data_IF_912166270939
#
_entry.id   IF_912166270939
#
_cell.length_a   1.000
_cell.length_b   1.000
_cell.length_c   1.000
_cell.angle_alpha   90.00
_cell.angle_beta   90.00
_cell.angle_gamma   90.00
#
_symmetry.space_group_name_H-M   'P 1'
#
loop_
_entity.id
_entity.type
_entity.pdbx_description
1 polymer ?
#
# COMPACT_ATOMS: atom_id res chain seq x y z
N UNK A 1 -23.12 -49.33 57.78
CA UNK A 1 -23.21 -47.87 58.04
C UNK A 1 -22.49 -46.33 57.48
N UNK A 2 -22.65 -46.45 56.58
CA UNK A 2 -22.06 -45.96 55.22
C UNK A 2 -22.43 -45.86 53.96
N UNK A 3 -23.79 -45.31 53.92
CA UNK A 3 -24.45 -44.72 52.67
C UNK A 3 -24.87 -43.46 52.77
N UNK A 4 -25.31 -42.87 54.20
CA UNK A 4 -25.37 -41.09 54.61
C UNK A 4 -24.82 -40.33 54.13
N UNK A 5 -23.31 -40.51 53.91
CA UNK A 5 -22.35 -39.09 54.12
C UNK A 5 -21.78 -38.85 52.78
N UNK A 6 -22.48 -40.64 51.73
CA UNK A 6 -22.21 -40.51 50.21
C UNK A 6 -23.06 -38.70 49.47
N UNK A 7 -24.34 -38.87 49.66
CA UNK A 7 -25.41 -38.09 49.36
C UNK A 7 -25.70 -36.45 49.60
N UNK A 8 -24.67 -36.31 51.09
CA UNK A 8 -24.65 -35.41 51.52
C UNK A 8 -22.94 -34.34 50.61
N UNK A 9 -22.32 -34.94 50.38
CA UNK A 9 -21.19 -34.91 49.36
C UNK A 9 -21.76 -34.37 48.11
N UNK A 10 -22.57 -35.47 46.95
CA UNK A 10 -22.92 -35.20 46.35
C UNK A 10 -24.14 -33.84 45.91
N UNK A 11 -24.39 -33.63 46.96
CA UNK A 11 -25.27 -32.39 46.77
C UNK A 11 -24.65 -31.07 46.77
N UNK A 12 -23.46 -31.21 47.67
CA UNK A 12 -22.33 -30.48 48.15
C UNK A 12 -21.75 -29.88 46.64
N UNK A 13 -21.19 -30.82 46.29
CA UNK A 13 -20.46 -31.09 44.85
C UNK A 13 -21.29 -30.05 43.62
N UNK A 14 -22.71 -30.39 43.72
CA UNK A 14 -23.68 -30.13 42.25
C UNK A 14 -24.00 -28.67 42.80
N UNK A 15 -24.01 -27.95 43.93
CA UNK A 15 -24.34 -26.84 44.45
C UNK A 15 -22.49 -25.94 44.22
N UNK A 16 -21.22 -26.39 44.75
CA UNK A 16 -20.23 -25.69 43.80
C UNK A 16 -20.22 -25.76 42.43
N UNK A 17 -20.67 -26.64 41.50
CA UNK A 17 -20.48 -26.79 40.22
C UNK A 17 -21.85 -25.56 39.51
N UNK A 18 -23.14 -25.49 40.09
CA UNK A 18 -23.71 -24.62 39.94
C UNK A 18 -23.52 -23.01 39.84
N UNK A 19 -23.05 -23.30 40.86
CA UNK A 19 -21.78 -21.58 41.45
C UNK A 19 -20.62 -21.29 40.52
N UNK A 20 -20.04 -22.13 40.38
CA UNK A 20 -18.96 -22.35 38.80
C UNK A 20 -19.68 -21.83 37.57
N UNK A 21 -20.77 -22.57 37.03
CA UNK A 21 -21.45 -22.40 35.94
C UNK A 21 -21.99 -21.00 35.86
N UNK A 22 -21.73 -20.53 37.00
CA UNK A 22 -23.01 -18.93 37.05
C UNK A 22 -21.76 -17.93 36.93
N UNK A 23 -20.57 -17.99 37.41
CA UNK A 23 -19.52 -17.38 37.67
C UNK A 23 -18.63 -17.61 35.80
N UNK A 24 -18.85 -18.41 35.79
CA UNK A 24 -18.29 -18.47 34.02
C UNK A 24 -19.15 -17.72 33.00
N UNK A 25 -20.41 -18.41 33.42
CA UNK A 25 -21.83 -17.52 32.65
C UNK A 25 -21.39 -15.38 32.65
N UNK A 26 -21.26 -15.52 34.03
CA UNK A 26 -20.83 -14.01 34.02
C UNK A 26 -19.61 -13.33 33.39
N UNK A 27 -18.64 -14.23 33.62
CA UNK A 27 -17.52 -14.15 32.38
C UNK A 27 -18.12 -13.68 30.74
N UNK A 28 -18.12 -14.60 30.36
CA UNK A 28 -19.07 -14.74 29.00
C UNK A 28 -20.19 -13.33 28.83
N UNK A 29 -20.47 -12.96 29.66
CA UNK A 29 -21.51 -12.22 29.37
C UNK A 29 -21.58 -10.28 29.86
N UNK A 30 -20.25 -10.49 30.11
CA UNK A 30 -19.39 -9.05 30.36
C UNK A 30 -19.52 -8.75 28.81
N UNK A 31 -20.40 -8.59 27.78
CA UNK A 31 -20.57 -8.06 26.67
C UNK A 31 -20.15 -6.76 26.95
N UNK A 32 -19.36 -5.91 26.98
CA UNK A 32 -18.89 -4.70 27.61
C UNK A 32 -19.77 -4.04 26.45
N UNK A 33 -21.06 -3.80 26.96
CA UNK A 33 -21.78 -2.49 26.15
C UNK A 33 -20.76 -1.73 24.96
N UNK A 34 -21.29 -1.21 23.82
CA UNK A 34 -20.25 -1.13 23.09
C UNK A 34 -19.96 0.42 23.48
N UNK A 35 -18.52 0.62 23.75
CA UNK A 35 -17.96 1.71 24.20
C UNK A 35 -18.65 2.80 23.25
N UNK A 36 -18.94 3.83 23.89
CA UNK A 36 -19.53 4.95 22.15
C UNK A 36 -18.18 5.08 21.60
N UNK A 37 -18.44 5.01 20.75
CA UNK A 37 -17.63 5.29 19.88
C UNK A 37 -16.81 6.57 19.72
N UNK A 38 -15.65 6.70 20.01
CA UNK A 38 -15.22 8.65 19.90
C UNK A 38 -15.52 9.07 18.54
N UNK A 39 -16.37 10.14 18.92
CA UNK A 39 -17.06 11.13 17.50
C UNK A 39 -15.36 11.68 16.93
N UNK A 40 -15.18 10.94 15.91
CA UNK A 40 -14.19 11.03 15.14
C UNK A 40 -14.83 12.17 14.13
N UNK A 41 -13.86 13.31 13.57
CA UNK A 41 -13.96 14.92 13.06
C UNK A 41 -14.88 14.49 12.00
N UNK A 42 -15.40 15.33 11.59
CA UNK A 42 -15.40 15.24 10.10
C UNK A 42 -14.44 15.46 8.82
N UNK A 43 -13.08 15.87 9.98
CA UNK A 43 -11.71 15.90 8.89
C UNK A 43 -11.24 14.38 8.11
N UNK A 44 -11.90 13.40 9.02
CA UNK A 44 -11.14 11.70 9.08
C UNK A 44 -11.33 11.80 6.94
N UNK A 45 -12.31 12.39 6.37
CA UNK A 45 -12.33 12.30 4.83
C UNK A 45 -10.78 12.82 4.29
N UNK A 46 -10.46 14.04 4.88
CA UNK A 46 -9.33 14.37 4.46
C UNK A 46 -8.48 13.61 4.51
N UNK A 47 -8.41 13.04 5.38
CA UNK A 47 -6.81 11.86 6.29
C UNK A 47 -7.01 11.00 4.94
N UNK A 48 -8.00 10.51 4.94
CA UNK A 48 -8.09 9.00 3.81
C UNK A 48 -7.89 9.24 2.31
N UNK A 49 -8.40 10.98 1.48
CA UNK A 49 -7.99 11.24 0.65
C UNK A 49 -6.37 11.59 0.89
N UNK A 50 -5.77 11.94 1.64
CA UNK A 50 -4.77 12.30 1.69
C UNK A 50 -3.65 10.93 1.71
N UNK A 51 -4.22 9.78 2.96
CA UNK A 51 -3.44 8.79 2.38
C UNK A 51 -3.51 7.88 0.82
N UNK A 52 -4.82 7.92 0.64
CA UNK A 52 -4.61 7.51 -0.71
C UNK A 52 -4.16 8.10 -2.05
N UNK A 53 -3.92 9.42 -2.22
CA UNK A 53 -3.13 10.28 -2.89
C UNK A 53 -1.62 10.21 -2.57
N UNK A 54 -1.17 10.04 -1.14
CA UNK A 54 0.16 9.62 -1.12
C UNK A 54 0.27 8.27 -1.25
N UNK A 55 -0.35 7.11 -1.15
CA UNK A 55 -0.44 6.13 -1.80
C UNK A 55 -0.20 5.75 -3.15
N UNK A 56 -0.82 6.57 -4.06
CA UNK A 56 -1.31 6.64 -4.95
C UNK A 56 0.04 7.29 -5.70
N UNK A 57 0.49 8.51 -5.15
CA UNK A 57 1.92 8.89 -6.01
C UNK A 57 2.73 7.81 -5.97
N UNK A 58 2.90 7.98 -4.34
CA UNK A 58 4.12 6.31 -4.35
C UNK A 58 3.81 5.25 -5.04
N UNK A 59 2.88 4.85 -5.54
CA UNK A 59 2.61 3.84 -6.98
C UNK A 59 2.71 4.17 -8.09
N UNK A 60 2.57 5.61 -8.48
CA UNK A 60 2.90 6.21 -9.59
C UNK A 60 4.32 6.36 -9.61
N UNK A 61 5.31 7.06 -9.18
CA UNK A 61 6.58 7.01 -9.20
C UNK A 61 7.41 5.72 -9.37
N UNK A 62 6.88 4.42 -8.66
CA UNK A 62 7.56 2.85 -9.08
C UNK A 62 6.86 2.00 -10.29
N UNK A 63 5.93 2.44 -10.67
CA UNK A 63 5.55 2.26 -12.29
C UNK A 63 6.27 3.09 -13.42
N UNK A 64 6.36 4.63 -13.53
CA UNK A 64 6.90 5.27 -13.65
C UNK A 64 7.88 4.91 -15.21
N UNK A 65 8.62 4.34 -14.47
CA UNK A 65 9.73 3.17 -15.31
C UNK A 65 8.86 2.09 -16.63
N UNK A 66 7.76 1.58 -15.96
CA UNK A 66 7.36 0.93 -16.81
C UNK A 66 6.56 1.65 -18.44
N UNK A 67 6.60 2.87 -18.13
CA UNK A 67 5.93 3.86 -18.87
C UNK A 67 7.09 4.50 -20.12
N UNK A 68 8.62 4.97 -18.96
CA UNK A 68 9.32 5.71 -20.13
C UNK A 68 9.80 4.76 -20.66
N UNK A 69 10.28 3.12 -20.72
CA UNK A 69 10.74 2.21 -20.99
C UNK A 69 9.73 2.24 -22.96
N UNK A 70 8.55 2.33 -22.47
CA UNK A 70 7.78 2.25 -23.78
C UNK A 70 7.41 3.30 -24.87
N UNK A 71 8.25 4.47 -23.88
CA UNK A 71 8.10 6.12 -24.84
C UNK A 71 8.83 6.03 -25.98
N UNK A 72 8.36 6.11 -26.97
CA UNK A 72 9.08 6.06 -28.35
C UNK A 72 9.60 7.69 -29.07
N UNK A 73 10.41 8.23 -29.64
CA UNK A 73 10.32 9.22 -30.77
C UNK A 73 10.54 8.23 -32.35
N UNK A 74 9.47 9.21 -32.67
CA UNK A 74 9.76 8.83 -34.09
C UNK A 74 9.19 7.14 -34.67
N UNK A 75 8.23 6.54 -34.76
CA UNK A 75 7.87 5.15 -34.93
C UNK A 75 8.56 4.60 -36.10
N UNK A 76 9.65 5.04 -36.59
CA UNK A 76 10.56 4.47 -38.12
C UNK A 76 11.30 4.09 -37.92
N UNK A 77 12.18 4.52 -36.75
CA UNK A 77 13.64 4.18 -36.41
C UNK A 77 13.68 3.07 -35.18
N UNK A 78 14.62 2.30 -35.19
CA UNK A 78 14.52 1.43 -34.11
C UNK A 78 15.25 2.01 -32.92
N UNK A 79 14.49 2.15 -31.78
CA UNK A 79 15.43 2.40 -30.35
C UNK A 79 17.10 2.46 -30.62
N UNK A 80 17.60 0.82 -30.60
CA UNK A 80 19.18 0.98 -30.31
C UNK A 80 19.65 2.10 -30.87
N UNK A 81 19.73 2.24 -32.69
CA UNK A 81 20.05 3.20 -33.53
C UNK A 81 19.50 4.68 -32.87
N UNK A 82 18.75 5.13 -32.32
CA UNK A 82 18.54 6.12 -31.47
C UNK A 82 19.69 6.57 -30.75
N UNK A 83 19.51 5.32 -29.47
CA UNK A 83 20.57 5.61 -28.24
C UNK A 83 21.89 5.24 -28.94
N UNK A 84 22.13 4.69 -29.76
CA UNK A 84 23.69 4.64 -29.96
C UNK A 84 24.06 6.21 -31.02
N UNK A 85 23.79 6.94 -31.28
CA UNK A 85 23.89 8.39 -32.11
C UNK A 85 24.59 9.08 -31.10
N UNK A 86 23.48 9.25 -29.46
CA UNK A 86 24.03 10.30 -28.24
C UNK A 86 23.41 9.44 -27.27
N UNK A 87 24.11 8.08 -26.23
CA UNK A 87 23.86 8.01 -25.14
C UNK A 87 23.14 8.72 -23.95
N UNK A 88 23.75 9.80 -24.00
CA UNK A 88 23.89 10.31 -23.00
C UNK A 88 22.76 11.88 -23.08
N UNK A 89 22.47 11.93 -24.12
CA UNK A 89 21.30 12.83 -24.50
C UNK A 89 19.99 11.87 -25.26
N UNK A 90 20.32 11.16 -25.09
CA UNK A 90 19.00 10.18 -25.96
C UNK A 90 17.47 10.30 -25.36
N UNK A 91 16.58 10.41 -26.53
CA UNK A 91 15.50 10.68 -26.29
C UNK A 91 14.94 9.39 -25.66
N UNK A 92 15.18 8.56 -25.91
CA UNK A 92 14.65 7.01 -25.71
C UNK A 92 15.72 5.78 -24.68
N UNK A 93 15.09 5.26 -23.73
CA UNK A 93 15.53 4.52 -22.90
C UNK A 93 15.74 3.01 -23.53
N UNK A 94 17.31 2.92 -23.32
CA UNK A 94 17.60 1.51 -24.04
C UNK A 94 18.40 0.48 -23.11
N UNK A 95 17.54 -0.91 -23.01
CA UNK A 95 18.38 -1.64 -22.16
C UNK A 95 17.68 -2.54 -22.90
N UNK A 96 18.62 -3.79 -22.92
CA UNK A 96 18.57 -5.17 -23.39
C UNK A 96 17.99 -6.57 -22.84
N UNK A 97 17.08 -7.14 -23.26
CA UNK A 97 15.99 -7.76 -22.76
C UNK A 97 16.48 -8.33 -21.33
N UNK A 98 17.43 -8.91 -20.95
CA UNK A 98 17.92 -9.50 -19.52
C UNK A 98 17.94 -7.98 -19.12
N UNK A 99 18.38 -7.11 -18.85
CA UNK A 99 18.50 -6.13 -18.44
C UNK A 99 17.14 -5.45 -17.39
N UNK A 100 16.44 -5.50 -18.98
CA UNK A 100 15.10 -5.06 -18.54
C UNK A 100 13.96 -5.87 -17.49
N UNK A 101 14.22 -7.25 -17.71
CA UNK A 101 14.46 -8.59 -16.67
C UNK A 101 14.52 -8.54 -15.42
N UNK A 102 15.53 -8.24 -15.59
CA UNK A 102 16.61 -7.70 -13.70
C UNK A 102 15.77 -6.31 -13.38
N UNK A 103 15.15 -5.24 -14.53
CA UNK A 103 14.23 -4.18 -13.93
C UNK A 103 13.08 -4.45 -13.08
N UNK A 104 12.53 -5.49 -14.29
CA UNK A 104 10.93 -5.55 -13.94
C UNK A 104 10.93 -6.37 -12.18
N UNK A 105 11.59 -7.24 -11.70
CA UNK A 105 12.12 -8.09 -10.90
C UNK A 105 12.74 -7.11 -10.08
N UNK A 106 13.14 -6.65 -9.50
CA UNK A 106 13.84 -5.25 -8.94
C UNK A 106 13.00 -5.13 -7.77
N UNK A 107 11.51 -4.64 -8.59
CA UNK A 107 10.64 -3.40 -7.82
C UNK A 107 10.08 -4.49 -6.71
N UNK A 108 9.41 -5.68 -7.07
CA UNK A 108 9.10 -6.56 -6.14
C UNK A 108 10.30 -7.16 -5.18
N UNK A 109 11.01 -7.44 -5.50
CA UNK A 109 12.13 -8.27 -4.73
C UNK A 109 12.10 -6.90 -3.83
N UNK A 110 12.26 -5.96 -3.40
CA UNK A 110 12.59 -4.74 -2.72
C UNK A 110 11.30 -4.57 -1.81
N UNK A 111 10.08 -4.84 -2.46
CA UNK A 111 9.07 -4.59 -1.48
C UNK A 111 9.16 -6.03 -0.45
N UNK A 112 9.43 -7.19 -1.27
CA UNK A 112 8.98 -8.34 -0.69
C UNK A 112 10.42 -7.98 0.89
N UNK A 113 11.48 -7.98 0.09
CA UNK A 113 12.45 -7.24 1.20
C UNK A 113 12.01 -6.56 2.98
N UNK A 114 11.20 -5.55 2.36
CA UNK A 114 10.85 -4.71 3.22
C UNK A 114 9.69 -4.64 3.69
N UNK A 115 8.72 -5.72 3.40
CA UNK A 115 8.09 -6.21 4.06
C UNK A 115 8.45 -7.73 5.24
N UNK A 116 9.66 -8.32 5.04
CA UNK A 116 9.94 -8.83 5.52
C UNK A 116 10.71 -8.64 6.86
N UNK A 117 11.27 -7.35 6.74
CA UNK A 117 12.21 -6.34 7.71
C UNK A 117 10.81 -5.79 8.79
N UNK A 118 9.71 -5.66 7.83
CA UNK A 118 8.60 -4.70 8.68
C UNK A 118 7.94 -6.38 9.88
N UNK A 119 7.87 -7.32 9.05
CA UNK A 119 7.71 -7.74 10.28
C UNK A 119 8.47 -8.31 11.29
N UNK A 120 9.56 -8.78 11.01
CA UNK A 120 10.52 -9.02 11.87
C UNK A 120 10.87 -7.94 13.16
N UNK A 121 10.68 -6.69 12.58
CA UNK A 121 10.97 -5.39 13.71
C UNK A 121 9.13 -5.30 14.41
N UNK A 122 8.61 -5.89 14.19
CA UNK A 122 6.81 -5.81 14.78
C UNK A 122 6.56 -4.86 14.18
N UNK A 123 6.69 -4.04 13.04
CA UNK A 123 6.57 -3.01 12.71
C UNK A 123 6.60 -1.71 12.77
N UNK A 124 6.41 -0.47 12.30
CA UNK A 124 7.01 0.79 12.79
C UNK A 124 5.82 1.49 14.17
N UNK A 125 6.89 1.98 15.01
CA UNK A 125 6.08 2.31 16.27
C UNK A 125 4.97 4.18 15.80
N UNK A 126 5.92 4.69 14.45
CA UNK A 126 4.83 5.84 14.37
C UNK A 126 4.78 5.52 12.64
N UNK A 127 3.70 5.53 12.80
CA UNK A 127 3.09 5.19 10.89
C UNK A 127 3.31 6.69 9.91
N UNK A 128 2.80 8.04 10.96
CA UNK A 128 3.30 9.29 9.99
C UNK A 128 5.06 9.19 9.64
N UNK A 129 5.89 9.26 10.42
CA UNK A 129 7.03 9.09 10.24
C UNK A 129 7.78 8.45 9.49
N UNK A 130 7.35 7.12 9.31
CA UNK A 130 7.73 5.33 8.03
C UNK A 130 7.20 6.33 7.17
N UNK A 131 5.67 6.62 7.14
CA UNK A 131 5.36 7.25 5.54
C UNK A 131 6.01 8.53 5.18
N UNK A 132 6.53 8.95 5.56
CA UNK A 132 7.52 10.22 5.20
C UNK A 132 8.46 10.14 4.46
N UNK A 133 9.42 9.06 5.15
CA UNK A 133 10.70 8.31 4.98
C UNK A 133 10.81 7.53 3.92
N UNK A 134 9.50 6.59 3.81
CA UNK A 134 9.26 6.21 2.23
C UNK A 134 8.85 6.56 1.34
N UNK A 135 7.69 7.88 1.48
CA UNK A 135 7.29 8.81 0.12
C UNK A 135 8.99 9.61 -0.11
N UNK A 136 9.75 10.03 0.70
CA UNK A 136 10.93 10.69 0.56
C UNK A 136 12.19 9.93 -0.34
N UNK A 137 12.21 8.10 0.28
CA UNK A 137 13.02 7.51 -0.72
C UNK A 137 12.09 7.07 -2.08
N UNK A 138 11.67 6.91 -1.99
CA UNK A 138 10.40 6.73 -3.32
C UNK A 138 10.52 8.38 -4.28
N UNK A 139 10.50 9.62 -3.73
CA UNK A 139 10.72 10.97 -4.40
C UNK A 139 11.98 10.76 -4.74
N UNK A 140 13.39 10.43 -4.15
CA UNK A 140 14.66 10.75 -4.31
C UNK A 140 15.45 9.79 -5.08
N UNK A 141 14.74 8.70 -5.34
CA UNK A 141 15.29 7.26 -5.90
C UNK A 141 15.07 7.61 -7.84
N UNK A 142 13.19 8.33 -7.75
CA UNK A 142 12.47 8.68 -9.16
C UNK A 142 13.45 9.63 -9.63
N UNK A 143 13.73 10.69 -8.70
CA UNK A 143 14.55 11.50 -8.99
C UNK A 143 15.89 11.53 -9.79
N UNK A 144 16.37 10.92 -8.97
CA UNK A 144 17.83 9.90 -9.57
C UNK A 144 18.10 8.74 -10.51
N UNK A 145 16.92 8.49 -10.99
CA UNK A 145 16.69 7.60 -12.16
C UNK A 145 17.52 8.21 -13.75
N UNK A 146 17.14 9.61 -14.06
CA UNK A 146 17.87 10.09 -15.32
C UNK A 146 19.25 10.57 -15.17
N UNK A 147 19.40 11.09 -13.94
CA UNK A 147 20.95 11.30 -14.05
C UNK A 147 22.31 10.11 -13.87
N UNK A 148 21.15 8.73 -13.19
CA UNK A 148 21.93 8.09 -12.65
C UNK A 148 21.86 6.86 -14.08
N UNK A 149 21.21 6.76 -15.09
CA UNK A 149 20.83 5.91 -16.21
C UNK A 149 21.49 5.52 -16.64
N UNK A 150 22.83 6.42 -17.19
CA UNK A 150 24.28 5.91 -18.13
C UNK A 150 25.23 5.48 -17.27
N UNK A 151 25.12 5.65 -16.19
CA UNK A 151 26.36 4.90 -15.55
C UNK A 151 27.06 3.57 -15.30
N UNK A 152 25.64 2.77 -14.74
CA UNK A 152 25.48 1.30 -14.49
C UNK A 152 24.62 1.09 -14.49
N UNK A 153 23.72 -0.12 -15.48
CA UNK A 153 22.92 -0.89 -14.85
C UNK A 153 22.29 -1.41 -13.63
N UNK A 154 23.53 -1.55 -12.75
CA UNK A 154 23.26 -2.26 -11.33
C UNK A 154 22.93 -0.71 -10.78
N UNK A 155 23.26 0.34 -10.35
CA UNK A 155 22.36 1.86 -9.85
C UNK A 155 21.10 1.74 -10.69
N UNK A 156 20.36 1.65 -11.78
CA UNK A 156 19.06 1.41 -11.73
C UNK A 156 18.28 0.31 -11.08
N UNK A 157 18.65 -0.64 -11.02
CA UNK A 157 18.26 -1.93 -10.42
C UNK A 157 18.64 -1.10 -8.80
N UNK A 158 19.45 -0.77 -8.46
CA UNK A 158 19.09 -0.16 -6.58
C UNK A 158 18.46 0.39 -6.86
N UNK A 159 17.96 1.55 -7.71
CA UNK A 159 16.94 2.49 -7.54
C UNK A 159 15.79 1.82 -7.54
N UNK A 160 15.56 0.80 -8.14
CA UNK A 160 14.36 0.07 -8.42
C UNK A 160 14.10 -1.10 -7.39
N UNK A 161 15.12 -1.10 -6.49
CA UNK A 161 14.88 -1.68 -5.11
C UNK A 161 14.49 -1.02 -4.27
N UNK A 162 15.06 0.20 -4.24
CA UNK A 162 14.58 1.20 -2.97
C UNK A 162 13.67 1.67 -3.15
N UNK A 163 12.83 1.29 -4.68
CA UNK A 163 11.54 2.26 -5.12
C UNK A 163 10.54 0.52 -4.30
N UNK A 164 11.43 -0.03 -4.71
CA UNK A 164 10.01 -1.22 -4.23
C UNK A 164 9.88 -1.42 -2.35
N UNK A 165 11.07 -1.22 -1.86
CA UNK A 165 10.79 -0.81 -0.30
C UNK A 165 10.07 0.00 -0.09
N UNK A 166 9.93 1.47 -0.54
CA UNK A 166 9.37 2.62 -0.11
C UNK A 166 7.91 2.41 -0.22
N UNK A 167 7.50 1.27 -1.34
CA UNK A 167 5.90 1.15 -1.32
C UNK A 167 5.31 -0.32 0.12
N UNK A 168 6.17 -0.78 0.16
CA UNK A 168 5.91 -1.60 1.28
C UNK A 168 4.93 -1.15 2.30
N UNK A 169 5.33 0.15 3.29
CA UNK A 169 4.75 0.68 4.07
C UNK A 169 3.07 1.07 3.88
N UNK A 170 2.69 0.52 2.74
CA UNK A 170 1.59 1.20 2.07
C UNK A 170 0.88 0.38 2.26
N UNK A 171 0.63 -1.00 2.95
CA UNK A 171 -0.33 -1.74 3.22
C UNK A 171 -0.94 -1.49 4.69
N UNK A 172 0.24 -1.35 5.67
CA UNK A 172 -0.18 -1.48 7.09
C UNK A 172 -0.89 0.30 7.27
N UNK A 173 -0.16 0.87 6.47
CA UNK A 173 -1.08 2.24 6.36
C UNK A 173 -2.28 2.40 5.93
N UNK A 174 -2.76 1.55 5.14
CA UNK A 174 -4.21 1.20 4.73
C UNK A 174 -5.15 0.58 5.76
N UNK A 175 -4.10 -0.09 6.81
CA UNK A 175 -4.43 -1.06 7.69
C UNK A 175 -4.71 0.04 9.12
N UNK A 176 -3.99 0.99 9.18
CA UNK A 176 -3.41 1.27 10.40
C UNK A 176 -4.41 2.64 10.04
N UNK A 177 -5.28 3.38 9.17
CA UNK A 177 -5.91 4.51 8.64
C UNK A 177 -7.79 3.81 9.07
N UNK A 178 -7.52 2.43 8.61
CA UNK A 178 -8.70 1.74 8.56
C UNK A 178 -9.05 1.84 10.51
N UNK A 179 -7.51 1.43 11.28
CA UNK A 179 -8.50 0.63 12.72
C UNK A 179 -8.61 2.35 13.57
N UNK A 180 -7.96 3.42 13.55
CA UNK A 180 -7.74 4.52 13.90
C UNK A 180 -9.08 5.74 13.47
N UNK A 181 -9.23 5.84 12.04
CA UNK A 181 -9.62 7.17 11.59
C UNK A 181 -11.49 6.86 11.36
N UNK A 182 -11.67 5.27 11.30
CA UNK A 182 -12.92 4.79 10.41
C UNK A 182 -13.78 4.03 11.59
N UNK A 183 -15.48 4.61 11.79
CA UNK A 183 -15.73 4.01 12.38
C UNK A 183 -16.55 2.66 11.89
N UNK A 184 -16.70 1.52 12.95
CA UNK A 184 -16.47 0.62 12.56
C UNK A 184 -18.46 0.46 11.53
N UNK A 185 -18.94 0.84 11.79
CA UNK A 185 -20.33 0.87 10.29
C UNK A 185 -19.69 1.25 8.86
N UNK A 186 -18.48 1.76 8.99
CA UNK A 186 -18.42 2.40 7.38
C UNK A 186 -17.45 1.95 6.90
N UNK A 187 -16.57 0.48 7.45
CA UNK A 187 -15.38 -0.37 7.11
C UNK A 187 -15.33 0.10 6.15
N UNK A 188 -16.03 -0.67 5.90
CA UNK A 188 -16.02 -1.60 4.20
C UNK A 188 -15.79 -0.29 2.88
N UNK A 189 -16.39 0.38 2.85
CA UNK A 189 -16.05 1.91 2.44
C UNK A 189 -15.05 2.84 2.31
N UNK A 190 -14.76 2.97 3.71
CA UNK A 190 -13.21 3.59 3.83
C UNK A 190 -11.97 2.64 2.95
N UNK A 191 -11.95 1.03 3.62
CA UNK A 191 -11.13 0.04 3.25
C UNK A 191 -11.23 0.31 1.40
N UNK A 192 -12.58 0.36 0.95
CA UNK A 192 -12.59 0.58 -0.57
C UNK A 192 -11.72 1.75 -1.27
N UNK A 193 -12.20 3.04 -0.74
CA UNK A 193 -11.70 4.33 -0.64
C UNK A 193 -9.67 3.92 -0.52
N UNK A 194 -9.62 3.95 0.39
CA UNK A 194 -8.24 3.93 1.03
C UNK A 194 -7.26 2.76 -0.10
N UNK A 195 -7.92 1.58 -0.87
CA UNK A 195 -7.50 0.83 -1.56
C UNK A 195 -7.52 0.99 -2.98
N UNK A 196 -8.53 2.23 -3.33
CA UNK A 196 -8.71 2.37 -4.73
C UNK A 196 -7.01 3.57 -5.68
N UNK A 197 -6.03 3.53 -4.40
CA UNK A 197 -4.95 4.45 -4.49
C UNK A 197 -4.09 3.69 -5.72
N UNK A 198 -4.44 2.63 -6.01
CA UNK A 198 -3.85 1.87 -7.14
C UNK A 198 -4.49 2.39 -8.61
N UNK A 199 -5.51 1.89 -8.84
CA UNK A 199 -6.34 2.80 -9.60
C UNK A 199 -6.26 4.19 -10.05
N UNK A 200 -5.86 5.31 -9.29
CA UNK A 200 -6.15 6.42 -8.78
C UNK A 200 -4.29 6.69 -9.08
N UNK A 201 -3.53 5.64 -8.71
CA UNK A 201 -2.41 6.20 -9.07
C UNK A 201 -1.42 5.72 -10.57
N UNK A 202 -2.33 4.71 -11.13
CA UNK A 202 -2.15 4.36 -12.29
C UNK A 202 -3.00 5.61 -13.25
N UNK A 203 -4.11 5.99 -13.20
CA UNK A 203 -4.78 6.77 -13.78
C UNK A 203 -3.55 8.26 -13.92
N UNK A 204 -3.20 8.77 -12.62
CA UNK A 204 -2.68 9.11 -12.77
C UNK A 204 -1.57 10.17 -13.44
N UNK A 205 -0.69 8.33 -13.11
CA UNK A 205 0.98 8.13 -14.07
C UNK A 205 0.41 7.97 -15.76
N UNK A 206 -0.48 7.42 -16.02
CA UNK A 206 -0.88 7.47 -17.10
C UNK A 206 -1.18 8.93 -18.14
N UNK A 207 -1.95 9.66 -17.54
CA UNK A 207 -2.37 11.19 -17.54
C UNK A 207 -1.27 12.39 -17.94
N UNK A 208 -0.25 11.61 -16.73
CA UNK A 208 0.58 12.75 -17.06
C UNK A 208 2.01 12.46 -17.88
N UNK A 209 2.40 10.71 -17.88
CA UNK A 209 3.73 10.19 -18.72
C UNK A 209 3.59 10.47 -20.52
N UNK A 210 1.85 10.55 -20.49
CA UNK A 210 1.45 10.88 -21.99
C UNK A 210 2.52 11.94 -23.01
N UNK A 211 1.55 13.01 -22.14
CA UNK A 211 2.49 14.56 -22.15
C UNK A 211 3.82 14.51 -22.32
N UNK A 212 4.33 14.20 -20.79
CA UNK A 212 5.51 14.34 -20.74
C UNK A 212 6.52 13.46 -21.66
N UNK A 213 6.09 12.56 -21.89
CA UNK A 213 6.61 11.81 -23.32
C UNK A 213 6.64 12.35 -24.54
N UNK A 214 5.97 13.46 -24.85
CA UNK A 214 5.82 13.88 -25.85
C UNK A 214 6.78 15.36 -25.57
N UNK A 215 6.94 15.89 -24.61
CA UNK A 215 7.32 17.44 -24.81
C UNK A 215 8.33 17.53 -24.19
N UNK A 216 9.01 16.51 -23.39
CA UNK A 216 10.15 16.06 -22.51
C UNK A 216 11.11 14.81 -22.36
N UNK A 217 10.19 14.21 -23.55
CA UNK A 217 10.61 12.11 -23.55
C UNK A 217 10.29 11.52 -22.22
N UNK A 218 11.49 10.43 -21.75
CA UNK A 218 11.20 9.39 -20.70
C UNK A 218 11.71 10.16 -19.29
N UNK A 219 12.74 11.10 -20.26
CA UNK A 219 13.16 11.57 -18.42
C UNK A 219 12.09 13.03 -18.11
N UNK A 220 11.68 13.37 -18.56
CA UNK A 220 10.32 14.48 -17.71
C UNK A 220 8.79 13.46 -17.10
N UNK A 221 9.28 12.28 -17.30
CA UNK A 221 7.94 11.25 -16.37
C UNK A 221 8.91 11.24 -15.01
N UNK A 222 9.82 11.09 -15.03
CA UNK A 222 10.48 11.03 -13.50
C UNK A 222 10.76 12.14 -12.72
N UNK A 223 11.09 13.30 -13.35
CA UNK A 223 11.10 14.52 -12.79
C UNK A 223 9.79 14.82 -12.39
N UNK A 224 8.81 14.36 -13.11
CA UNK A 224 7.36 15.01 -12.96
C UNK A 224 6.74 14.32 -11.26
N UNK A 225 6.84 12.98 -11.34
CA UNK A 225 6.20 11.79 -10.48
C UNK A 225 6.70 12.06 -9.50
N UNK A 226 8.46 12.60 -9.43
CA UNK A 226 9.11 12.60 -8.06
C UNK A 226 9.11 13.33 -7.86
N UNK A 227 8.72 15.35 -8.41
CA UNK A 227 8.76 16.38 -7.57
C UNK A 227 7.33 16.27 -7.03
N UNK A 228 6.38 15.66 -7.87
CA UNK A 228 4.88 15.41 -7.50
C UNK A 228 5.10 14.76 -5.73
N UNK A 229 5.96 13.24 -6.05
CA UNK A 229 5.72 12.69 -4.90
C UNK A 229 6.35 13.60 -3.41
N UNK A 230 7.40 14.38 -3.58
CA UNK A 230 8.55 15.22 -2.58
C UNK A 230 7.44 16.41 -2.23
N UNK A 231 6.03 16.94 -3.07
CA UNK A 231 5.06 17.84 -3.02
C UNK A 231 3.82 17.03 -1.45
N UNK A 232 3.52 15.90 -1.96
CA UNK A 232 2.59 15.04 -1.15
C UNK A 232 3.03 14.80 0.11
N UNK A 233 4.79 14.44 -0.10
CA UNK A 233 5.35 14.09 1.37
C UNK A 233 5.37 15.19 2.51
N UNK A 234 5.79 16.12 1.58
CA UNK A 234 5.99 17.99 2.43
C UNK A 234 3.78 17.98 3.19
N UNK A 235 3.44 18.23 2.78
CA UNK A 235 1.78 18.10 2.69
C UNK A 235 1.48 16.99 3.53
N UNK A 236 1.69 15.52 3.65
CA UNK A 236 1.93 14.30 4.49
C UNK A 236 2.08 14.85 6.10
N UNK A 237 3.60 15.40 6.06
CA UNK A 237 3.93 15.54 7.39
C UNK A 237 3.19 16.24 7.42
N UNK A 238 2.78 18.02 7.31
CA UNK A 238 2.23 18.69 8.01
C UNK A 238 0.84 18.54 8.58
N UNK A 239 0.17 17.59 7.52
CA UNK A 239 -1.82 17.23 7.98
C UNK A 239 -2.32 16.18 8.92
N UNK A 240 -1.04 14.85 8.36
CA UNK A 240 -1.57 13.61 8.44
C UNK A 240 -0.85 13.59 9.87
N UNK A 241 -1.82 12.83 11.26
CA UNK A 241 -1.48 12.61 12.39
C UNK A 241 -1.38 11.05 12.75
N UNK A 242 -1.02 10.42 13.82
CA UNK A 242 -0.83 9.03 13.91
C UNK A 242 -2.30 8.54 14.51
N UNK A 243 -2.75 9.63 15.79
CA UNK A 243 -3.82 9.30 16.29
C UNK A 243 -4.83 10.74 16.35
N UNK A 244 -6.12 10.26 15.84
CA UNK A 244 -7.08 11.79 16.39
C UNK A 244 -7.24 12.19 17.29
N UNK A 245 -6.48 11.87 18.75
CA UNK A 245 -6.04 12.49 20.17
C UNK A 245 -5.61 13.53 19.77
N UNK A 246 -4.16 13.34 19.07
CA UNK A 246 -3.16 14.20 19.03
C UNK A 246 -3.78 15.47 18.11
N UNK A 247 -4.64 15.62 17.60
CA UNK A 247 -5.13 16.88 16.82
C UNK A 247 -6.08 17.53 17.92
N UNK A 248 -6.07 16.70 18.93
CA UNK A 248 -7.42 17.13 19.85
C UNK A 248 -7.15 18.37 20.81
N UNK A 249 -5.79 18.67 20.73
CA UNK A 249 -4.95 19.62 21.82
C UNK A 249 -5.50 20.66 22.15
N UNK A 250 -6.60 21.22 21.31
CA UNK A 250 -7.14 22.72 22.08
C UNK A 250 -8.43 22.69 22.80
N UNK A 251 -8.88 21.68 23.16
CA UNK A 251 -10.50 21.66 23.62
C UNK A 251 -10.95 20.54 24.36
N UNK A 252 -9.80 20.23 25.48
CA UNK A 252 -10.42 19.52 26.80
C UNK A 252 -9.68 19.51 27.67
N UNK A 253 -8.82 19.90 28.34
CA UNK A 253 -7.94 19.00 29.46
C UNK A 253 -8.88 18.70 30.49
N UNK A 254 -9.77 18.25 30.41
CA UNK A 254 -10.55 17.71 31.10
C UNK A 254 -11.57 16.26 31.01
N UNK A 255 -10.62 15.40 30.49
CA UNK A 255 -11.07 13.81 30.57
C UNK A 255 -9.71 12.56 30.41
N UNK A 256 -8.60 13.22 31.23
CA UNK A 256 -8.00 12.30 31.61
C UNK A 256 -8.92 11.32 32.75
N UNK A 257 -9.72 10.45 32.06
CA UNK A 257 -10.37 9.39 33.08
C UNK A 257 -9.51 8.39 31.80
N UNK A 258 -8.07 7.70 32.42
CA UNK A 258 -8.35 6.39 32.59
C UNK A 258 -8.40 5.09 31.66
N UNK A 259 -8.04 5.56 30.01
CA UNK A 259 -7.79 4.68 28.88
C UNK A 259 -6.33 3.86 29.60
N UNK A 260 -6.48 2.32 30.14
CA UNK A 260 -5.12 1.81 30.15
C UNK A 260 -4.99 1.89 28.58
N UNK A 261 -3.65 2.61 28.78
CA UNK A 261 -2.54 2.04 27.13
C UNK A 261 -3.13 0.63 26.87
N UNK A 262 -3.40 0.18 26.00
CA UNK A 262 -3.49 -1.03 25.51
C UNK A 262 -1.96 -1.13 24.95
N UNK A 263 -1.03 -1.21 26.29
CA UNK A 263 0.21 -2.19 25.76
C UNK A 263 0.01 -3.59 25.22
N UNK A 264 -0.35 -3.51 23.92
CA UNK A 264 -0.87 -4.79 23.17
C UNK A 264 0.38 -5.60 23.72
N UNK A 265 0.53 -6.31 25.06
CA UNK A 265 1.68 -7.59 25.12
C UNK A 265 1.50 -7.80 23.45
N UNK A 266 3.20 -8.52 23.64
CA UNK A 266 3.63 -8.68 22.39
C UNK A 266 3.43 -10.33 22.38
N UNK A 267 2.24 -11.10 22.41
CA UNK A 267 1.78 -12.18 22.83
C UNK A 267 2.46 -12.71 20.96
N UNK A 268 3.20 -13.63 21.53
CA UNK A 268 4.12 -14.55 20.47
C UNK A 268 3.09 -14.82 19.73
N UNK A 269 3.45 -14.87 18.54
CA UNK A 269 2.46 -15.23 17.23
C UNK A 269 2.51 -16.52 16.83
N UNK A 270 1.76 -17.29 17.27
CA UNK A 270 1.88 -19.08 16.79
C UNK A 270 1.91 -19.21 15.57
N UNK A 271 3.33 -19.05 14.87
CA UNK A 271 3.59 -18.95 13.51
C UNK A 271 3.91 -20.50 13.30
N UNK A 272 3.95 -21.82 13.91
CA UNK A 272 3.51 -23.07 13.68
C UNK A 272 2.04 -23.42 13.62
N UNK A 273 0.86 -22.82 14.30
CA UNK A 273 -0.56 -22.62 13.98
C UNK A 273 -0.70 -22.27 12.40
N UNK A 274 0.10 -21.01 12.15
CA UNK A 274 -0.22 -20.76 10.99
C UNK A 274 -0.11 -21.28 9.41
N UNK A 275 1.06 -21.56 9.60
CA UNK A 275 1.75 -22.87 8.77
C UNK A 275 0.83 -24.43 8.54
N UNK A 276 0.00 -24.58 9.14
CA UNK A 276 -0.44 -25.83 9.32
C UNK A 276 -1.78 -25.45 9.00
N UNK A 277 -2.48 -24.32 9.05
CA UNK A 277 -4.20 -24.46 8.88
C UNK A 277 -4.11 -24.35 7.34
N UNK A 278 -5.51 -24.78 6.92
CA UNK A 278 -5.97 -24.91 5.47
C UNK A 278 -6.37 -23.87 4.96
N UNK A 279 -7.06 -23.08 5.60
CA UNK A 279 -8.04 -21.54 5.18
C UNK A 279 -7.11 -20.45 4.70
N UNK A 280 -5.62 -20.56 5.48
CA UNK A 280 -4.84 -19.64 5.38
C UNK A 280 -3.84 -19.67 3.75
N UNK A 281 -3.82 -21.37 3.55
CA UNK A 281 -3.27 -22.02 2.26
C UNK A 281 -3.70 -21.73 1.16
N UNK A 282 -5.34 -21.21 1.48
CA UNK A 282 -6.37 -21.55 0.45
C UNK A 282 -6.41 -19.82 0.31
N UNK A 283 -6.20 -19.28 0.88
CA UNK A 283 -6.22 -18.05 1.48
C UNK A 283 -4.97 -17.07 0.22
N UNK A 284 -3.70 -17.75 0.39
CA UNK A 284 -2.22 -17.18 0.09
C UNK A 284 -2.34 -18.09 -1.31
N UNK A 285 -3.31 -18.87 -1.95
CA UNK A 285 -3.06 -19.24 -3.16
C UNK A 285 -4.00 -18.33 -4.07
N UNK A 286 -5.25 -18.06 -3.52
CA UNK A 286 -6.45 -17.09 -4.26
C UNK A 286 -5.29 -15.75 -3.99
N UNK A 287 -4.76 -15.54 -3.24
CA UNK A 287 -4.20 -14.28 -3.12
C UNK A 287 -2.84 -14.28 -4.54
N UNK A 288 -2.52 -14.98 -4.46
CA UNK A 288 -1.43 -15.52 -5.64
C UNK A 288 -1.85 -15.54 -7.19
N UNK A 289 -3.42 -16.10 -7.31
CA UNK A 289 -3.83 -16.45 -8.29
C UNK A 289 -4.19 -14.91 -8.99
N UNK A 290 -4.90 -13.83 -8.02
CA UNK A 290 -5.27 -12.55 -8.14
C UNK A 290 -4.15 -11.68 -8.28
N UNK A 291 -2.70 -11.68 -7.36
CA UNK A 291 -1.79 -10.57 -7.88
C UNK A 291 -1.01 -11.49 -9.15
N UNK A 292 -0.84 -12.55 -9.27
CA UNK A 292 -0.03 -13.21 -10.63
C UNK A 292 -1.08 -12.80 -11.68
N UNK A 293 -1.84 -12.93 -11.78
CA UNK A 293 -3.02 -12.54 -12.74
C UNK A 293 -3.47 -10.77 -12.75
N UNK A 294 -3.28 -9.91 -12.16
CA UNK A 294 -3.42 -8.54 -12.18
C UNK A 294 -2.01 -7.54 -12.52
N UNK A 295 -0.79 -8.52 -12.08
CA UNK A 295 0.32 -7.54 -11.80
C UNK A 295 1.27 -7.46 -13.51
N UNK A 296 1.40 -8.41 -14.09
CA UNK A 296 1.21 -8.62 -15.59
C UNK A 296 0.99 -7.86 -16.30
N UNK A 297 -0.70 -7.94 -16.31
CA UNK A 297 -1.67 -7.00 -16.84
C UNK A 297 -0.78 -5.92 -17.08
N UNK A 298 -0.88 -4.73 -15.72
CA UNK A 298 -0.42 -3.87 -15.22
C UNK A 298 0.69 -3.57 -15.72
N UNK A 299 1.73 -4.41 -16.02
CA UNK A 299 3.05 -3.89 -16.36
C UNK A 299 3.47 -3.96 -17.51
N UNK A 300 2.07 -4.92 -18.84
CA UNK A 300 2.63 -4.95 -20.16
C UNK A 300 1.48 -4.20 -20.63
N UNK A 301 0.42 -3.60 -20.16
CA UNK A 301 -0.77 -3.22 -20.86
C UNK A 301 -0.57 -1.95 -21.80
N UNK A 302 0.14 -0.92 -21.69
CA UNK A 302 0.66 -0.51 -22.60
C UNK A 302 1.46 -0.58 -23.54
N UNK A 303 2.61 -1.72 -23.12
CA UNK A 303 3.05 -2.11 -24.39
C UNK A 303 2.38 -3.30 -25.25
N UNK A 304 1.25 -4.15 -24.79
CA UNK A 304 0.29 -5.06 -25.36
C UNK A 304 -0.67 -3.72 -26.68
N UNK A 305 -0.82 -2.86 -25.78
CA UNK A 305 -2.12 -1.63 -26.41
C UNK A 305 -1.35 -1.11 -27.39
N UNK A 306 -0.16 -0.72 -27.68
CA UNK A 306 0.84 0.45 -28.17
C UNK A 306 0.77 -0.91 -29.77
N UNK A 307 1.63 -1.93 -28.94
CA UNK A 307 2.26 -3.53 -30.36
C UNK A 307 0.57 -3.02 -30.87
N UNK A 308 -0.46 -3.51 -30.83
CA UNK A 308 -1.86 -4.34 -31.04
C UNK A 308 -2.21 -3.25 -32.30
N UNK A 309 -2.09 -1.75 -31.82
CA UNK A 309 -3.41 -0.57 -32.47
C UNK A 309 -2.33 0.26 -33.00
N UNK A 310 -1.06 -0.09 -32.79
CA UNK A 310 -0.11 0.89 -33.81
C UNK A 310 -0.46 2.81 -33.37
N UNK A 311 -0.13 2.90 -31.75
CA UNK A 311 -0.92 3.95 -31.41
C UNK A 311 0.22 5.04 -30.76
N UNK A 312 0.10 6.13 -31.09
CA UNK A 312 0.84 7.76 -30.40
C UNK A 312 1.41 7.14 -29.09
N UNK A 313 2.11 7.59 -28.39
CA UNK A 313 1.85 7.72 -26.79
C UNK A 313 1.37 8.23 -26.01
N UNK A 314 0.69 9.42 -26.77
CA UNK A 314 -0.25 9.79 -26.06
C UNK A 314 -1.60 9.00 -25.98
N UNK A 315 -2.28 8.81 -27.15
CA UNK A 315 -3.11 8.06 -27.72
C UNK A 315 -3.12 6.22 -26.70
N UNK A 316 -2.26 5.78 -26.65
CA UNK A 316 -1.92 4.65 -25.76
C UNK A 316 -2.03 5.04 -24.08
N UNK A 317 -1.82 5.96 -23.68
CA UNK A 317 -1.44 6.52 -22.33
C UNK A 317 -3.44 7.14 -22.19
N UNK A 318 -4.18 8.15 -23.12
CA UNK A 318 -5.44 7.65 -22.68
C UNK A 318 -6.78 6.88 -23.38
N UNK A 319 -6.25 5.75 -23.66
CA UNK A 319 -7.00 4.62 -23.56
C UNK A 319 -6.70 3.84 -22.40
N UNK A 320 -5.49 3.51 -21.85
CA UNK A 320 -5.36 3.05 -20.62
C UNK A 320 -5.98 3.54 -19.67
N UNK A 321 -5.63 5.21 -19.88
CA UNK A 321 -6.62 6.04 -18.66
C UNK A 321 -7.68 5.97 -18.24
N UNK A 322 -8.87 5.45 -19.51
CA UNK A 322 -10.33 5.25 -19.59
C UNK A 322 -10.18 3.60 -18.90
N UNK A 323 -9.37 2.78 -18.79
CA UNK A 323 -9.63 1.71 -18.33
C UNK A 323 -9.89 1.64 -16.73
N UNK A 324 -8.57 2.73 -16.28
CA UNK A 324 -8.86 2.67 -14.80
C UNK A 324 -9.53 3.47 -14.19
N UNK A 325 -10.44 4.55 -15.41
CA UNK A 325 -11.66 5.34 -14.92
C UNK A 325 -12.70 4.23 -14.72
N UNK A 326 -13.03 2.95 -15.46
CA UNK A 326 -14.12 2.32 -15.65
C UNK A 326 -13.89 1.27 -14.29
N UNK A 327 -12.78 0.74 -13.99
CA UNK A 327 -12.48 0.17 -12.81
C UNK A 327 -12.32 1.00 -11.43
N UNK A 328 -12.48 2.25 -11.09
CA UNK A 328 -12.53 3.11 -10.58
C UNK A 328 -14.08 3.04 -10.24
N UNK A 329 -14.73 3.15 -11.25
CA UNK A 329 -16.24 3.62 -11.04
C UNK A 329 -16.68 2.49 -10.57
N UNK A 330 -16.55 0.91 -10.88
CA UNK A 330 -16.86 -0.24 -10.72
C UNK A 330 -16.70 -0.27 -9.65
N UNK A 331 -15.61 0.17 -8.97
CA UNK A 331 -15.66 -0.15 -7.96
C UNK A 331 -15.72 0.72 -6.62
N UNK A 332 -16.27 1.65 -7.10
CA UNK A 332 -16.80 2.76 -6.59
C UNK A 332 -18.49 2.05 -5.99
N UNK A 333 -19.22 1.69 -7.24
CA UNK A 333 -20.29 1.12 -7.18
C UNK A 333 -21.03 -0.21 -6.29
N UNK A 334 -20.26 -1.39 -6.43
CA UNK A 334 -19.74 -2.42 -5.92
C UNK A 334 -19.99 -2.34 -4.46
#
# INVERSE_FOLDING_TARGET
MGTADSESQDEQQAKEDAECNDCEKSKFLDVKEPEKEPEIPRWRYVIVVLATSAAAIGLSCSFAFNFASVCKVNGTLDTYEIYQRDPSNSPVMYFSPTEMSMLYSAYPLGNFCMLVVMVLTGGFSRVRWSIFVAIMVSSLTTLLVPPLYDWNIHTTVILKIMQGASVAPTVPLVGHVTAYWTPRAEIGVFVSLLTSYSQIGLFYLMATSGIMCEYFAWRGIFYFNGLSSLAIGILWVFMFRDHPSEMKQSKSVEEKCNKPAVRRSHEPVPYKAFFTSLPIWSCLVGAFGNFGGISPFMTFAPSILKKALNLTDIATSQYNTCSFIIQLSLKLFS
#
